data_IF_503239159569
#
_entry.id   IF_503239159569
#
_cell.length_a   1.000
_cell.length_b   1.000
_cell.length_c   1.000
_cell.angle_alpha   90.00
_cell.angle_beta   90.00
_cell.angle_gamma   90.00
#
_symmetry.space_group_name_H-M   'P 1'
#
loop_
_entity.id
_entity.type
_entity.pdbx_description
1 polymer ?
#
# COMPACT_ATOMS: atom_id res chain seq x y z
N UNK A 1 19.05 -9.27 33.71
CA UNK A 1 17.16 -8.83 33.63
C UNK A 1 17.44 -8.11 32.40
N UNK A 2 18.02 -7.50 31.86
CA UNK A 2 18.34 -6.35 30.68
C UNK A 2 17.76 -6.55 29.71
N UNK A 3 18.21 -8.29 29.03
CA UNK A 3 18.05 -8.50 27.72
C UNK A 3 16.19 -8.64 27.72
N UNK A 4 15.84 -8.94 28.64
CA UNK A 4 14.37 -9.54 29.06
C UNK A 4 13.16 -8.66 28.94
N UNK A 5 13.62 -7.08 29.44
CA UNK A 5 12.94 -6.06 29.16
C UNK A 5 13.20 -5.53 28.15
N UNK A 6 14.67 -5.47 26.96
CA UNK A 6 14.39 -5.42 25.78
C UNK A 6 13.32 -6.03 24.81
N UNK A 7 12.93 -6.93 24.96
CA UNK A 7 12.52 -8.19 24.12
C UNK A 7 10.59 -8.19 24.71
N UNK A 8 10.58 -7.15 25.42
CA UNK A 8 8.90 -7.05 26.16
C UNK A 8 8.86 -5.72 25.47
N UNK A 9 9.53 -5.03 25.00
CA UNK A 9 9.52 -3.59 24.62
C UNK A 9 9.26 -3.46 23.30
N UNK A 10 9.99 -4.53 22.44
CA UNK A 10 9.90 -4.79 21.06
C UNK A 10 8.27 -5.17 20.52
N UNK A 11 7.82 -6.31 21.52
CA UNK A 11 6.22 -7.15 21.63
C UNK A 11 5.44 -5.53 21.59
N UNK A 12 5.72 -5.08 22.56
CA UNK A 12 4.81 -3.56 23.06
C UNK A 12 4.68 -2.73 21.63
N UNK A 13 5.65 -2.40 20.61
CA UNK A 13 5.92 -1.85 19.61
C UNK A 13 4.72 -2.16 18.57
N UNK A 14 5.07 -4.00 17.86
CA UNK A 14 4.88 -4.50 17.54
C UNK A 14 3.48 -4.64 17.65
N UNK A 15 2.81 -4.44 18.45
CA UNK A 15 1.76 -4.60 19.56
C UNK A 15 0.74 -3.38 19.09
N UNK A 16 1.43 -2.17 19.11
CA UNK A 16 1.17 -0.60 18.94
C UNK A 16 0.72 -0.60 17.17
N UNK A 17 1.06 -1.27 16.50
CA UNK A 17 1.41 -1.33 14.82
C UNK A 17 0.33 -2.49 14.43
N UNK A 18 -0.22 -3.03 14.68
CA UNK A 18 -1.36 -4.51 14.88
C UNK A 18 -2.68 -2.96 14.88
N UNK A 19 -2.79 -1.87 14.92
CA UNK A 19 -4.03 -1.21 14.50
C UNK A 19 -4.88 -1.72 15.51
N UNK A 20 -5.01 -2.38 16.64
CA UNK A 20 -5.98 -3.14 17.32
C UNK A 20 -7.09 -2.27 18.06
N UNK A 21 -8.05 -2.23 17.88
CA UNK A 21 -9.49 -1.59 18.69
C UNK A 21 -9.10 -2.60 20.03
N UNK A 22 -9.01 -1.93 21.26
CA UNK A 22 -9.05 -2.35 22.60
C UNK A 22 -10.48 -1.79 23.15
N UNK A 23 -11.21 -2.44 23.80
CA UNK A 23 -12.53 -2.16 24.66
C UNK A 23 -12.40 -3.49 26.17
N UNK A 24 -11.54 -2.69 27.02
CA UNK A 24 -11.71 -3.44 27.91
C UNK A 24 -13.35 -3.20 29.12
N UNK A 25 -13.20 -4.25 29.51
CA UNK A 25 -14.33 -4.46 30.18
C UNK A 25 -14.10 -4.90 31.66
N UNK A 26 -15.10 -5.28 32.84
CA UNK A 26 -14.71 -5.49 34.25
C UNK A 26 -14.25 -7.08 34.48
N UNK A 27 -14.44 -7.92 33.21
CA UNK A 27 -14.02 -9.04 33.11
C UNK A 27 -13.37 -9.59 32.62
N UNK A 28 -12.55 -8.64 31.48
CA UNK A 28 -11.50 -9.20 30.01
C UNK A 28 -11.27 -8.25 29.46
N UNK A 29 -10.46 -8.53 28.41
CA UNK A 29 -10.35 -7.17 27.34
C UNK A 29 -10.25 -8.08 25.98
N UNK A 30 -11.17 -7.04 25.47
CA UNK A 30 -11.55 -7.86 24.10
C UNK A 30 -10.45 -6.68 23.08
N UNK A 31 -9.86 -7.41 21.96
CA UNK A 31 -8.87 -6.98 21.16
C UNK A 31 -9.85 -7.19 19.54
N UNK A 32 -9.78 -6.19 18.68
CA UNK A 32 -10.38 -6.17 17.20
C UNK A 32 -9.72 -5.45 16.43
N UNK A 33 -9.36 -6.73 15.35
CA UNK A 33 -8.24 -6.15 13.99
C UNK A 33 -9.25 -6.29 12.90
N UNK A 34 -9.69 -5.39 12.40
CA UNK A 34 -10.01 -5.14 10.54
C UNK A 34 -9.16 -4.71 9.65
N UNK A 35 -8.24 -5.41 8.62
CA UNK A 35 -7.73 -5.31 8.21
C UNK A 35 -7.95 -5.15 6.44
N UNK A 36 -8.09 -4.35 5.77
CA UNK A 36 -8.75 -3.98 4.40
C UNK A 36 -7.32 -3.84 3.29
N UNK A 37 -7.17 -5.35 2.99
CA UNK A 37 -6.24 -5.09 1.78
C UNK A 37 -7.08 -5.32 0.46
N UNK A 38 -6.47 -4.29 -0.55
CA UNK A 38 -6.61 -4.75 -1.82
C UNK A 38 -5.68 -5.36 -2.83
N UNK A 39 -5.25 -6.48 -3.13
CA UNK A 39 -4.53 -6.94 -4.24
C UNK A 39 -3.68 -5.76 -5.48
N UNK A 40 -4.38 -5.29 -5.33
CA UNK A 40 -4.45 -3.96 -6.88
C UNK A 40 -2.83 -2.98 -7.26
N UNK A 41 -3.07 -2.49 -5.77
CA UNK A 41 -1.54 -2.34 -5.59
C UNK A 41 -0.21 -2.90 -5.74
N UNK A 42 0.00 -4.35 -5.73
CA UNK A 42 0.72 -5.29 -5.53
C UNK A 42 0.52 -5.88 -6.88
N UNK A 43 -0.50 -6.02 -7.60
CA UNK A 43 -0.57 -6.25 -9.30
C UNK A 43 0.08 -5.23 -10.19
N UNK A 44 -0.27 -4.08 -9.65
CA UNK A 44 0.17 -2.56 -10.39
C UNK A 44 1.42 -2.89 -9.97
N UNK A 45 1.97 -2.92 -8.96
CA UNK A 45 3.90 -2.96 -8.61
C UNK A 45 4.36 -4.18 -9.94
N UNK A 46 3.87 -5.39 -9.92
CA UNK A 46 4.31 -6.54 -10.27
C UNK A 46 4.91 -6.01 -11.79
N UNK A 47 3.10 -5.69 -12.56
CA UNK A 47 3.22 -5.22 -14.01
C UNK A 47 4.14 -3.52 -14.46
N UNK A 48 4.65 -3.10 -13.09
CA UNK A 48 5.06 -1.99 -13.58
C UNK A 48 6.62 -2.16 -13.61
N UNK A 49 7.20 -3.58 -13.14
CA UNK A 49 8.30 -4.19 -13.33
C UNK A 49 8.78 -4.52 -15.12
N UNK A 50 7.54 -4.99 -15.72
CA UNK A 50 7.62 -5.38 -16.76
C UNK A 50 7.47 -4.60 -18.28
N UNK A 51 7.00 -3.16 -17.50
CA UNK A 51 6.46 -2.27 -18.63
C UNK A 51 7.60 -1.77 -18.89
N UNK A 52 7.74 -1.37 -20.32
CA UNK A 52 8.67 -0.91 -21.18
C UNK A 52 8.85 0.91 -21.14
N UNK A 53 7.75 1.36 -20.64
CA UNK A 53 8.03 2.65 -20.73
C UNK A 53 8.16 2.89 -19.32
N UNK A 54 7.72 2.66 -18.58
CA UNK A 54 7.74 2.47 -16.97
C UNK A 54 9.35 2.37 -17.03
N UNK A 55 10.07 1.25 -17.09
CA UNK A 55 11.12 1.29 -17.22
C UNK A 55 12.69 1.94 -17.22
N UNK A 56 11.82 2.81 -18.76
CA UNK A 56 12.98 3.86 -18.85
C UNK A 56 12.41 5.06 -18.43
N UNK A 57 11.22 5.44 -17.49
CA UNK A 57 11.29 6.51 -16.49
C UNK A 57 12.21 5.94 -14.84
N UNK A 58 12.06 4.60 -14.97
CA UNK A 58 12.98 3.67 -13.41
C UNK A 58 14.40 4.32 -14.03
N UNK A 59 15.19 4.00 -15.65
CA UNK A 59 16.54 4.33 -15.17
C UNK A 59 16.79 5.51 -15.50
N UNK A 60 15.96 6.83 -15.83
CA UNK A 60 16.06 8.04 -15.13
C UNK A 60 16.01 8.68 -13.90
N UNK A 61 15.15 7.88 -13.24
CA UNK A 61 15.20 8.77 -11.96
C UNK A 61 16.53 8.23 -10.99
N UNK A 62 17.12 6.70 -11.09
CA UNK A 62 18.42 6.45 -11.16
C UNK A 62 19.32 7.18 -11.13
N UNK A 63 19.51 7.36 -12.73
CA UNK A 63 20.51 8.51 -13.14
C UNK A 63 20.15 10.29 -12.36
N UNK A 64 19.42 10.06 -11.54
CA UNK A 64 19.34 11.86 -10.44
C UNK A 64 19.10 12.64 -11.62
N UNK A 65 18.03 12.09 -12.65
CA UNK A 65 17.12 12.94 -13.40
C UNK A 65 15.57 13.74 -12.90
N UNK A 66 15.96 14.96 -12.64
CA UNK A 66 14.46 15.30 -11.80
C UNK A 66 13.29 15.28 -12.98
N UNK A 67 12.40 14.26 -12.85
CA UNK A 67 11.31 13.83 -13.75
C UNK A 67 10.03 13.98 -12.67
N UNK A 68 8.90 14.31 -13.53
CA UNK A 68 7.30 14.03 -11.99
C UNK A 68 7.16 12.67 -12.01
N UNK A 69 8.14 11.81 -12.06
CA UNK A 69 8.05 10.25 -11.58
C UNK A 69 8.94 10.19 -10.46
N UNK A 70 7.95 9.24 -9.44
CA UNK A 70 9.36 8.57 -8.01
C UNK A 70 8.63 7.29 -7.91
N UNK A 71 9.57 6.66 -7.03
CA UNK A 71 9.34 5.38 -6.86
C UNK A 71 9.16 5.52 -5.19
N UNK A 72 7.78 5.17 -4.54
CA UNK A 72 7.33 5.29 -3.13
C UNK A 72 7.88 4.51 -2.24
N UNK A 73 7.73 4.36 -0.89
CA UNK A 73 7.99 3.52 -0.03
C UNK A 73 7.61 2.31 -0.08
N UNK A 74 6.82 2.12 -0.87
CA UNK A 74 5.65 0.60 -1.17
C UNK A 74 6.75 0.42 -2.66
N UNK A 75 7.52 0.78 -3.20
CA UNK A 75 8.03 0.03 -4.35
C UNK A 75 7.34 0.58 -5.62
N UNK A 76 6.31 1.62 -5.56
CA UNK A 76 5.30 1.85 -6.47
C UNK A 76 5.47 3.29 -7.39
N UNK A 77 5.66 3.18 -8.74
CA UNK A 77 5.84 4.11 -9.40
C UNK A 77 4.66 5.27 -9.55
N UNK A 78 4.94 6.36 -9.33
CA UNK A 78 3.81 7.53 -8.95
C UNK A 78 4.67 8.55 -9.68
N UNK A 79 3.49 9.33 -10.55
CA UNK A 79 3.77 10.70 -11.32
C UNK A 79 3.04 11.58 -10.51
N UNK A 80 3.41 12.39 -10.09
CA UNK A 80 3.08 13.93 -9.15
C UNK A 80 1.89 12.92 -8.26
N UNK A 81 2.67 12.20 -7.55
CA UNK A 81 1.69 11.19 -6.45
C UNK A 81 0.93 10.82 -6.63
N UNK A 82 0.34 10.82 -8.33
CA UNK A 82 -0.66 9.34 -8.41
C UNK A 82 0.13 7.83 -8.82
N UNK A 83 -0.98 7.09 -8.44
CA UNK A 83 0.18 5.58 -9.24
C UNK A 83 -0.14 5.33 -10.86
N UNK A 84 0.95 5.25 -11.10
CA UNK A 84 0.80 4.61 -12.46
C UNK A 84 0.63 3.32 -12.81
N UNK A 85 -0.32 3.79 -13.50
CA UNK A 85 -1.06 2.03 -13.81
C UNK A 85 -0.50 1.73 -15.16
N UNK A 86 0.34 0.43 -15.25
CA UNK A 86 0.56 0.17 -16.69
C UNK A 86 -0.49 -0.16 -17.96
N UNK A 87 -0.66 -0.16 -18.98
CA UNK A 87 -1.64 -0.64 -19.56
C UNK A 87 -2.08 -1.98 -20.08
N UNK A 88 -1.88 -2.37 -19.14
CA UNK A 88 -2.59 -4.14 -19.15
C UNK A 88 -4.59 -4.07 -18.71
N UNK A 89 -4.94 -4.97 -19.86
CA UNK A 89 -6.62 -4.46 -19.98
C UNK A 89 -7.26 -5.34 -18.18
N UNK A 90 -6.30 -6.20 -17.82
CA UNK A 90 -6.93 -6.45 -16.70
C UNK A 90 -6.26 -5.79 -15.47
N UNK A 91 -5.72 -4.59 -15.32
CA UNK A 91 -5.43 -3.67 -14.30
C UNK A 91 -6.68 -2.14 -14.76
N UNK A 92 -6.68 -2.16 -15.95
CA UNK A 92 -7.99 -1.13 -16.05
C UNK A 92 -9.30 -1.60 -15.74
N UNK A 93 -9.70 -3.28 -16.10
CA UNK A 93 -10.99 -3.87 -15.58
C UNK A 93 -10.99 -3.54 -14.54
N UNK A 94 -9.97 -3.98 -13.57
CA UNK A 94 -10.51 -3.83 -12.09
C UNK A 94 -10.92 -2.66 -11.35
N UNK A 95 -9.85 -1.21 -12.04
CA UNK A 95 -10.33 -0.06 -11.84
C UNK A 95 -12.02 0.61 -12.05
N UNK A 96 -12.62 -0.16 -13.39
CA UNK A 96 -13.86 0.15 -13.44
C UNK A 96 -14.60 -0.68 -12.98
N UNK A 97 -14.06 -1.39 -12.83
CA UNK A 97 -15.37 -2.63 -12.00
C UNK A 97 -15.47 -1.77 -10.33
N UNK A 98 -14.39 -1.51 -9.60
CA UNK A 98 -14.11 -1.18 -8.69
C UNK A 98 -15.37 0.27 -8.27
N UNK A 99 -14.77 1.18 -9.38
CA UNK A 99 -15.20 2.64 -9.59
C UNK A 99 -16.92 2.30 -9.86
N UNK A 100 -17.13 1.64 -10.63
CA UNK A 100 -18.59 1.35 -11.22
C UNK A 100 -19.59 0.65 -9.23
N UNK A 101 -18.74 -0.18 -8.95
CA UNK A 101 -19.44 -0.63 -8.03
C UNK A 101 -19.29 0.11 -6.56
N UNK A 102 -18.32 1.01 -6.46
CA UNK A 102 -18.24 2.50 -5.27
C UNK A 102 -19.49 3.02 -5.25
N UNK A 103 -19.46 2.94 -3.71
CA UNK A 103 -20.67 3.99 -3.20
C UNK A 103 -20.44 5.52 -3.27
N UNK A 104 -19.07 5.42 -3.91
CA UNK A 104 -18.01 7.22 -4.27
C UNK A 104 -18.48 7.09 -5.93
N UNK A 105 -18.78 6.54 -6.49
CA UNK A 105 -19.14 6.56 -8.03
C UNK A 105 -20.10 7.74 -8.18
N UNK A 106 -19.36 8.47 -9.20
CA UNK A 106 -19.94 10.07 -9.28
C UNK A 106 -20.18 9.92 -10.82
N UNK A 107 -21.72 9.37 -10.98
CA UNK A 107 -22.22 9.31 -12.58
C UNK A 107 -22.69 10.59 -12.63
N UNK A 108 -22.41 11.30 -14.01
CA UNK A 108 -22.84 12.76 -14.78
C UNK A 108 -24.49 12.02 -15.18
#
# INVERSE_FOLDING_TARGET
MSSLMAKELKLIEEFRDLSLVCETTTRSVKLGMLKLTNPFLEEVKEKQKTGARLLKYKALIEKGKEVDFKIDESGVMRCRGRVCVPGVPELKKMILEEGHRSNLSIHP
#
